data_IF_289910894437
#
_entry.id   IF_289910894437
#
_cell.length_a   1.000
_cell.length_b   1.000
_cell.length_c   1.000
_cell.angle_alpha   90.00
_cell.angle_beta   90.00
_cell.angle_gamma   90.00
#
_symmetry.space_group_name_H-M   'P 1'
#
loop_
_entity.id
_entity.type
_entity.pdbx_description
1 polymer ?
#
# COMPACT_ATOMS: atom_id res chain seq x y z
N UNK A 1 -108.64 29.14 -4.69
CA UNK A 1 -108.27 28.75 -6.26
C UNK A 1 -108.30 27.45 -6.02
N UNK A 2 -108.47 26.33 -7.05
CA UNK A 2 -108.96 24.53 -6.98
C UNK A 2 -107.90 23.79 -6.81
N UNK A 3 -108.41 22.55 -5.82
CA UNK A 3 -108.28 20.88 -6.08
C UNK A 3 -107.33 20.52 -5.68
N UNK A 4 -106.62 19.59 -4.86
CA UNK A 4 -107.68 18.62 -4.95
C UNK A 4 -107.13 16.97 -4.56
N UNK A 5 -107.65 16.39 -3.32
CA UNK A 5 -108.07 14.91 -2.85
C UNK A 5 -106.72 14.05 -2.94
N UNK A 6 -106.43 12.90 -2.43
CA UNK A 6 -107.38 11.52 -1.96
C UNK A 6 -106.43 11.04 -1.31
N UNK A 7 -106.84 10.33 -0.25
CA UNK A 7 -106.47 9.26 0.87
C UNK A 7 -105.27 8.24 0.77
N UNK A 8 -104.89 7.74 1.63
CA UNK A 8 -105.39 6.68 2.83
C UNK A 8 -104.89 5.34 1.89
N UNK A 9 -104.15 4.33 3.14
CA UNK A 9 -104.07 3.21 4.27
C UNK A 9 -103.15 2.85 4.44
N UNK A 10 -102.97 2.44 5.46
CA UNK A 10 -103.00 1.41 6.55
C UNK A 10 -102.51 -0.12 6.72
N UNK A 11 -101.52 -0.02 7.41
CA UNK A 11 -100.60 -1.26 8.56
C UNK A 11 -100.10 -2.18 7.63
N UNK A 12 -98.72 -2.60 8.41
CA UNK A 12 -98.39 -3.51 9.14
C UNK A 12 -97.02 -3.79 9.35
N UNK A 13 -97.31 -4.34 10.67
CA UNK A 13 -95.58 -4.57 11.36
C UNK A 13 -94.90 -5.79 11.55
N UNK A 14 -94.06 -5.69 11.34
CA UNK A 14 -93.09 -6.73 11.40
C UNK A 14 -92.04 -6.63 12.37
N UNK A 15 -91.73 -6.92 13.58
CA UNK A 15 -90.15 -7.12 14.63
C UNK A 15 -88.94 -7.78 13.28
N UNK A 16 -87.86 -7.43 13.69
CA UNK A 16 -87.23 -8.56 13.22
C UNK A 16 -85.82 -8.08 14.09
N UNK A 17 -85.55 -8.77 14.77
CA UNK A 17 -84.41 -8.57 15.50
C UNK A 17 -83.09 -9.14 14.96
N UNK A 18 -81.78 -8.22 15.16
CA UNK A 18 -81.00 -8.80 14.85
C UNK A 18 -79.51 -8.08 15.44
N UNK A 19 -78.68 -9.06 16.00
CA UNK A 19 -78.04 -8.63 17.35
C UNK A 19 -76.42 -8.11 16.46
N UNK A 20 -75.60 -7.48 17.61
CA UNK A 20 -74.40 -6.72 17.49
C UNK A 20 -73.52 -7.51 16.18
N UNK A 21 -72.66 -6.56 16.04
CA UNK A 21 -71.43 -7.21 15.60
C UNK A 21 -70.70 -5.24 15.45
N UNK A 22 -69.89 -5.08 16.46
CA UNK A 22 -68.90 -4.29 16.87
C UNK A 22 -68.13 -4.63 15.80
N UNK A 23 -67.41 -4.05 14.49
CA UNK A 23 -66.17 -4.20 13.77
C UNK A 23 -65.20 -3.85 14.42
N UNK A 24 -64.40 -4.85 14.91
CA UNK A 24 -62.71 -4.40 15.18
C UNK A 24 -62.27 -3.83 13.97
N UNK A 25 -61.76 -2.55 14.04
CA UNK A 25 -61.42 -1.90 13.24
C UNK A 25 -60.04 -2.84 12.96
N UNK A 26 -59.96 -3.92 11.76
CA UNK A 26 -58.24 -4.19 11.77
C UNK A 26 -57.28 -3.43 11.63
N UNK A 27 -56.27 -3.37 13.06
CA UNK A 27 -55.00 -2.89 12.58
C UNK A 27 -54.54 -3.24 11.36
N UNK A 28 -53.84 -2.88 10.27
CA UNK A 28 -52.88 -2.80 9.32
C UNK A 28 -51.96 -2.93 9.56
N UNK A 29 -51.20 -4.10 9.70
CA UNK A 29 -49.65 -3.91 9.92
C UNK A 29 -49.26 -3.92 8.55
N UNK A 30 -48.81 -2.07 8.39
CA UNK A 30 -47.80 -2.18 7.51
C UNK A 30 -46.51 -2.87 7.23
N UNK A 31 -46.73 -3.22 5.83
CA UNK A 31 -45.88 -4.22 5.16
C UNK A 31 -44.31 -3.45 5.57
N UNK A 32 -43.47 -4.11 6.10
CA UNK A 32 -42.23 -3.65 6.30
C UNK A 32 -41.37 -3.38 5.27
N UNK A 33 -40.72 -1.95 5.45
CA UNK A 33 -41.00 -1.16 3.98
C UNK A 33 -39.43 -1.48 3.82
N UNK A 34 -39.02 -1.34 2.71
CA UNK A 34 -37.41 -1.96 1.76
C UNK A 34 -36.56 -0.47 3.02
N UNK A 35 -35.33 -0.94 3.53
CA UNK A 35 -34.84 -0.55 4.40
C UNK A 35 -33.26 -0.84 4.42
N UNK A 36 -32.22 0.06 3.78
CA UNK A 36 -30.83 -0.24 3.72
C UNK A 36 -29.88 0.83 4.91
N UNK A 37 -28.87 0.51 5.59
CA UNK A 37 -28.12 1.30 6.33
C UNK A 37 -27.03 0.88 6.51
N UNK A 38 -26.10 1.79 6.86
CA UNK A 38 -24.35 1.42 7.13
C UNK A 38 -24.40 1.04 8.26
N UNK A 39 -23.79 0.27 8.63
CA UNK A 39 -23.92 -0.18 10.36
C UNK A 39 -23.15 0.59 10.98
N UNK A 40 -23.19 1.10 11.85
CA UNK A 40 -22.05 1.99 12.84
C UNK A 40 -20.58 1.42 13.13
N UNK A 41 -20.53 -0.01 13.45
CA UNK A 41 -19.10 -0.04 13.23
C UNK A 41 -18.59 -0.28 12.11
N UNK A 42 -18.79 0.23 10.88
CA UNK A 42 -17.97 0.82 10.07
C UNK A 42 -17.35 1.78 10.50
N UNK A 43 -15.86 1.92 9.87
CA UNK A 43 -15.38 2.68 10.65
C UNK A 43 -14.84 3.73 9.70
N UNK A 44 -14.97 5.14 10.66
CA UNK A 44 -14.90 6.92 10.13
C UNK A 44 -13.70 7.18 9.72
N UNK A 45 -12.56 6.63 9.70
CA UNK A 45 -10.98 6.70 9.14
C UNK A 45 -10.45 5.16 9.07
N UNK A 46 -10.02 5.59 7.28
CA UNK A 46 -8.56 4.54 7.17
C UNK A 46 -7.33 5.02 6.32
N UNK A 47 -6.98 4.11 6.15
CA UNK A 47 -5.39 4.58 5.41
C UNK A 47 -5.83 4.18 4.00
N UNK A 48 -5.42 4.91 3.08
CA UNK A 48 -5.40 3.98 1.59
C UNK A 48 -4.36 3.08 1.52
N UNK A 49 -4.94 2.50 0.26
CA UNK A 49 -4.23 0.90 0.30
C UNK A 49 -4.76 -0.33 1.27
N UNK A 50 -5.97 -0.07 2.35
CA UNK A 50 -6.27 -0.68 3.15
C UNK A 50 -7.56 -1.80 2.83
N UNK A 51 -7.63 -2.71 2.98
CA UNK A 51 -9.10 -3.48 2.66
C UNK A 51 -10.45 -2.63 4.07
N UNK A 52 -11.12 -1.83 3.43
CA UNK A 52 -12.43 -1.14 3.97
C UNK A 52 -13.68 -2.30 4.32
N UNK A 53 -14.06 -2.75 5.41
CA UNK A 53 -15.07 -3.14 5.97
C UNK A 53 -15.93 -2.71 6.28
N UNK A 54 -17.36 -2.59 5.00
CA UNK A 54 -18.20 -1.95 5.62
C UNK A 54 -18.91 -2.74 5.89
N UNK A 55 -20.38 -2.83 7.01
CA UNK A 55 -21.52 -3.60 7.30
C UNK A 55 -22.95 -2.78 6.96
N UNK A 56 -24.11 -3.72 6.15
CA UNK A 56 -25.00 -3.33 5.81
C UNK A 56 -25.89 -3.89 6.55
N UNK A 57 -26.53 -3.12 7.17
CA UNK A 57 -28.03 -3.83 7.89
C UNK A 57 -29.43 -3.10 6.53
N UNK A 58 -29.92 -4.51 6.31
CA UNK A 58 -30.88 -5.00 4.71
C UNK A 58 -32.14 -5.11 5.48
N UNK A 59 -32.91 -4.94 5.32
CA UNK A 59 -34.70 -5.46 5.28
C UNK A 59 -35.42 -5.37 4.05
N UNK A 60 -35.85 -6.38 4.01
CA UNK A 60 -36.72 -6.24 2.74
C UNK A 60 -35.84 -6.10 1.21
N UNK A 61 -34.64 -5.91 1.43
CA UNK A 61 -33.75 -5.32 0.17
C UNK A 61 -33.34 -6.42 -0.65
N UNK A 62 -33.27 -7.09 -1.84
CA UNK A 62 -32.41 -7.78 -2.54
C UNK A 62 -31.23 -7.59 -3.02
N UNK A 63 -31.38 -6.12 -3.59
CA UNK A 63 -30.03 -4.94 -4.14
C UNK A 63 -30.08 -3.78 -3.66
N UNK A 64 -28.84 -3.03 -3.54
CA UNK A 64 -28.45 -1.51 -3.21
C UNK A 64 -27.16 -0.95 -4.25
N UNK A 65 -27.01 -0.26 -4.73
CA UNK A 65 -25.74 0.23 -5.38
C UNK A 65 -25.18 1.06 -3.83
N UNK A 66 -23.85 0.74 -3.86
CA UNK A 66 -23.10 1.26 -3.06
C UNK A 66 -21.71 1.99 -3.62
N UNK A 67 -21.22 3.36 -3.51
CA UNK A 67 -20.78 4.00 -3.89
C UNK A 67 -19.40 4.64 -2.98
N UNK A 68 -18.84 5.05 -3.43
CA UNK A 68 -17.38 6.47 -2.54
C UNK A 68 -17.43 7.41 -3.45
N UNK A 69 -18.06 8.42 -2.58
CA UNK A 69 -18.00 10.08 -3.08
C UNK A 69 -17.18 10.82 -2.75
N UNK A 70 -16.28 11.32 -2.77
CA UNK A 70 -15.04 12.42 -2.41
C UNK A 70 -16.25 14.41 -1.99
N UNK A 71 -16.56 14.58 -0.82
CA UNK A 71 -16.97 15.35 -0.97
C UNK A 71 -16.39 16.93 -1.82
N UNK A 72 -15.11 16.85 -2.44
CA UNK A 72 -15.04 18.12 -3.08
C UNK A 72 -14.71 17.80 -4.70
N UNK A 73 -15.18 16.65 -5.13
CA UNK A 73 -15.23 16.19 -6.49
C UNK A 73 -16.41 15.86 -6.89
N UNK A 74 -17.47 15.14 -5.95
CA UNK A 74 -19.28 14.75 -6.86
C UNK A 74 -18.84 13.69 -7.53
N UNK A 75 -18.33 12.82 -8.21
CA UNK A 75 -17.98 12.18 -9.17
C UNK A 75 -17.58 10.35 -7.96
N UNK A 76 -18.24 9.47 -8.10
CA UNK A 76 -17.84 8.20 -7.01
C UNK A 76 -16.71 7.89 -7.64
N UNK A 77 -15.77 7.67 -6.78
CA UNK A 77 -14.61 6.95 -6.63
C UNK A 77 -14.46 5.69 -6.81
N UNK A 78 -15.69 5.02 -6.84
CA UNK A 78 -15.96 3.98 -6.89
C UNK A 78 -17.57 3.56 -6.84
N UNK A 79 -18.11 2.45 -7.51
CA UNK A 79 -19.21 2.23 -7.79
C UNK A 79 -19.50 0.49 -7.60
N UNK A 80 -20.25 -0.21 -6.98
CA UNK A 80 -20.46 -1.80 -6.70
C UNK A 80 -22.08 -1.77 -6.74
N UNK A 81 -22.79 -2.76 -7.29
CA UNK A 81 -23.96 -3.30 -6.74
C UNK A 81 -23.66 -4.30 -5.84
N UNK A 82 -24.63 -4.32 -5.11
CA UNK A 82 -24.51 -5.38 -3.70
C UNK A 82 -26.06 -6.04 -3.67
N UNK A 83 -25.78 -7.40 -3.50
CA UNK A 83 -26.71 -8.31 -3.62
C UNK A 83 -27.31 -8.48 -1.80
N UNK A 84 -28.49 -8.57 -1.48
CA UNK A 84 -28.59 -9.70 -0.22
C UNK A 84 -29.43 -11.01 -0.36
N UNK A 85 -29.38 -11.90 0.21
CA UNK A 85 -29.74 -12.59 0.37
C UNK A 85 -31.81 -12.40 0.78
N UNK A 86 -32.79 -12.89 0.18
CA UNK A 86 -34.14 -13.01 1.52
C UNK A 86 -34.20 -13.35 2.45
N UNK A 87 -32.88 -13.57 3.66
CA UNK A 87 -33.48 -14.04 4.25
C UNK A 87 -32.02 -13.63 5.58
N UNK A 88 -31.30 -13.05 5.05
CA UNK A 88 -30.19 -11.87 5.71
C UNK A 88 -30.21 -10.80 5.94
N UNK A 89 -30.06 -10.14 7.22
CA UNK A 89 -30.47 -8.82 7.97
C UNK A 89 -28.97 -8.06 7.67
N UNK A 90 -27.84 -8.60 8.11
CA UNK A 90 -26.60 -8.16 8.13
C UNK A 90 -25.32 -9.19 6.92
N UNK A 91 -25.40 -7.64 6.12
CA UNK A 91 -24.42 -8.29 5.37
C UNK A 91 -23.18 -7.30 5.56
N UNK A 92 -21.96 -8.33 5.47
CA UNK A 92 -20.68 -7.38 5.57
C UNK A 92 -19.90 -7.34 4.06
N UNK A 93 -19.17 -6.51 3.81
CA UNK A 93 -18.41 -6.07 2.72
C UNK A 93 -16.76 -5.83 2.81
N UNK A 94 -15.56 -6.40 2.31
CA UNK A 94 -14.49 -5.47 2.44
C UNK A 94 -14.04 -5.05 0.82
N UNK A 95 -13.85 -4.06 0.97
CA UNK A 95 -13.58 -3.35 -0.39
C UNK A 95 -12.16 -2.78 -0.38
N UNK A 96 -11.34 -3.27 -1.50
CA UNK A 96 -9.87 -2.81 -1.78
C UNK A 96 -9.91 -1.18 -1.81
N UNK A 97 -9.11 -0.45 -1.18
CA UNK A 97 -9.02 1.02 -1.11
C UNK A 97 -7.75 1.37 -1.52
N UNK A 98 -7.97 1.88 -2.89
CA UNK A 98 -6.23 1.89 -3.86
C UNK A 98 -5.76 2.93 -3.02
N UNK A 99 -3.91 2.56 -3.21
CA UNK A 99 -3.07 2.80 -2.41
C UNK A 99 -2.80 4.72 -3.62
N UNK A 100 -3.51 5.43 -3.94
CA UNK A 100 -3.21 6.85 -4.46
C UNK A 100 -4.02 7.78 -3.79
N UNK A 101 -3.22 8.47 -4.00
CA UNK A 101 -3.42 10.35 -3.77
C UNK A 101 -4.75 10.67 -4.03
N UNK A 102 -5.37 10.61 -5.15
CA UNK A 102 -6.72 10.44 -5.57
C UNK A 102 -7.79 10.58 -4.83
N UNK A 103 -7.33 9.11 -4.19
CA UNK A 103 -8.28 8.85 -2.88
C UNK A 103 -8.20 9.61 -1.28
N UNK A 104 -6.89 10.39 -1.09
CA UNK A 104 -7.08 10.98 -0.20
C UNK A 104 -7.79 11.69 0.29
N UNK A 105 -8.60 12.16 1.18
CA UNK A 105 -9.70 13.37 1.94
C UNK A 105 -10.92 12.88 2.39
N UNK A 106 -11.80 14.01 2.79
CA UNK A 106 -13.20 13.50 2.99
C UNK A 106 -14.00 12.63 1.56
N UNK A 107 -14.73 11.65 2.31
CA UNK A 107 -15.85 11.37 1.20
C UNK A 107 -17.24 10.59 1.89
N UNK A 108 -17.98 10.50 0.97
CA UNK A 108 -19.26 9.70 1.63
C UNK A 108 -19.32 8.06 1.25
N UNK A 109 -19.56 7.43 2.12
CA UNK A 109 -19.85 6.62 1.93
C UNK A 109 -21.20 6.14 1.45
N UNK A 110 -21.48 5.73 0.51
CA UNK A 110 -23.18 5.89 -0.40
C UNK A 110 -24.03 4.74 -0.36
N UNK A 111 -25.00 4.93 -0.35
CA UNK A 111 -26.21 3.74 -0.32
C UNK A 111 -26.90 4.43 -1.48
N UNK A 112 -27.59 3.88 -2.19
CA UNK A 112 -28.73 4.17 -3.26
C UNK A 112 -29.85 2.53 -3.21
N UNK A 113 -30.85 2.72 -3.00
CA UNK A 113 -31.75 1.76 -3.24
C UNK A 113 -33.32 2.23 -3.47
N UNK A 114 -34.41 1.18 -3.94
CA UNK A 114 -35.97 1.70 -3.98
C UNK A 114 -36.93 0.98 -2.86
N UNK A 115 -36.97 2.17 -2.29
CA UNK A 115 -38.54 1.86 -2.01
C UNK A 115 -39.52 2.33 -1.93
N UNK A 116 -40.63 2.10 -2.06
CA UNK A 116 -41.96 2.35 -2.73
C UNK A 116 -42.24 3.45 -3.68
N UNK A 117 -41.33 2.91 -5.23
CA UNK A 117 -41.03 3.16 -6.41
C UNK A 117 -40.12 4.73 -6.50
N UNK A 118 -39.57 5.15 -4.67
CA UNK A 118 -38.58 6.11 -4.34
C UNK A 118 -37.01 5.56 -4.60
N UNK A 119 -36.18 6.40 -4.78
CA UNK A 119 -35.13 6.03 -4.44
C UNK A 119 -34.74 6.99 -3.30
N UNK A 120 -33.84 5.76 -2.42
CA UNK A 120 -33.49 6.36 -1.49
C UNK A 120 -32.12 6.36 -1.19
N UNK A 121 -31.55 7.22 -0.41
CA UNK A 121 -29.93 8.00 -0.08
C UNK A 121 -29.69 7.39 1.06
N UNK A 122 -28.67 7.04 1.60
CA UNK A 122 -28.30 7.01 2.71
C UNK A 122 -26.45 7.54 2.70
N UNK A 123 -26.29 8.35 3.56
CA UNK A 123 -24.55 8.36 3.88
C UNK A 123 -24.44 8.53 4.80
N UNK A 124 -22.53 7.50 5.29
CA UNK A 124 -21.78 7.94 6.23
C UNK A 124 -20.68 8.69 5.65
N UNK A 125 -20.07 9.69 6.86
CA UNK A 125 -18.74 10.29 6.21
C UNK A 125 -17.51 9.22 6.44
N UNK A 126 -16.76 9.26 5.84
CA UNK A 126 -15.12 8.66 5.76
C UNK A 126 -14.05 9.64 5.42
N UNK A 127 -13.14 9.40 6.33
CA UNK A 127 -12.01 10.03 5.78
C UNK A 127 -10.69 9.17 5.48
N UNK A 128 -10.33 9.30 4.07
CA UNK A 128 -9.21 8.29 3.94
C UNK A 128 -7.93 9.02 4.17
N UNK A 129 -6.64 8.39 4.72
CA UNK A 129 -5.63 9.40 5.38
C UNK A 129 -4.54 8.28 4.45
N UNK A 130 -3.02 9.48 4.29
CA UNK A 130 -2.22 8.84 3.11
C UNK A 130 -1.58 7.64 4.31
N UNK A 131 -1.40 6.64 3.58
CA UNK A 131 0.10 5.08 4.09
C UNK A 131 0.87 5.77 4.04
N UNK A 132 1.39 5.47 4.67
CA UNK A 132 3.42 4.97 5.14
C UNK A 132 4.03 3.97 5.01
N UNK A 133 3.66 3.39 4.01
CA UNK A 133 4.31 1.79 4.88
C UNK A 133 5.61 1.84 4.82
N UNK A 134 5.79 0.69 5.46
CA UNK A 134 7.25 0.14 5.91
C UNK A 134 7.59 -0.86 5.55
N UNK A 135 8.52 -1.13 5.40
CA UNK A 135 9.15 -2.35 5.03
C UNK A 135 11.00 -2.71 5.96
N UNK A 136 11.29 -3.74 6.35
CA UNK A 136 12.43 -3.99 6.96
C UNK A 136 13.16 -5.10 6.34
N UNK A 137 14.26 -5.59 6.52
CA UNK A 137 14.86 -6.83 5.77
C UNK A 137 15.71 -6.83 7.36
N UNK A 138 15.58 -8.07 7.52
CA UNK A 138 16.41 -8.94 8.98
C UNK A 138 17.10 -10.21 8.25
N UNK A 139 17.98 -10.63 9.06
CA UNK A 139 18.59 -12.11 8.75
C UNK A 139 19.91 -12.51 9.33
N UNK A 140 20.15 -13.38 9.50
CA UNK A 140 22.02 -13.68 10.00
C UNK A 140 22.88 -13.42 8.93
N UNK A 141 22.03 -13.50 7.51
CA UNK A 141 22.81 -13.01 6.10
C UNK A 141 23.32 -11.65 6.20
N UNK A 142 22.83 -11.04 7.19
CA UNK A 142 23.22 -9.76 6.70
C UNK A 142 23.74 -8.99 8.32
N UNK A 143 23.46 -7.70 8.48
CA UNK A 143 24.17 -6.78 9.82
C UNK A 143 23.35 -6.86 10.90
N UNK A 144 21.38 -7.16 10.76
CA UNK A 144 21.26 -7.32 11.44
C UNK A 144 20.91 -8.46 12.59
N UNK A 145 21.31 -9.51 11.88
CA UNK A 145 21.32 -10.77 12.38
C UNK A 145 19.46 -11.35 12.60
N UNK A 146 18.79 -12.02 12.89
CA UNK A 146 17.28 -12.24 13.06
C UNK A 146 16.77 -11.62 14.29
N UNK A 147 17.13 -10.62 14.56
CA UNK A 147 16.59 -9.47 15.63
C UNK A 147 15.30 -8.85 14.90
N UNK A 148 14.37 -9.08 15.17
CA UNK A 148 13.17 -7.75 14.62
C UNK A 148 13.80 -6.48 15.05
N UNK A 149 13.94 -6.10 15.95
CA UNK A 149 14.23 -4.75 16.86
C UNK A 149 15.44 -4.34 15.68
N UNK A 150 16.58 -4.66 15.53
CA UNK A 150 17.59 -4.61 14.81
C UNK A 150 17.13 -4.61 13.09
N UNK A 151 16.31 -5.19 12.48
CA UNK A 151 15.92 -4.81 11.53
C UNK A 151 16.21 -3.44 10.94
N UNK A 152 16.87 -3.93 9.27
CA UNK A 152 16.92 -2.33 8.45
C UNK A 152 16.08 -1.71 7.69
N UNK A 153 15.58 -0.51 7.63
CA UNK A 153 14.86 -0.33 6.76
C UNK A 153 14.93 -0.13 5.56
N UNK A 154 13.76 -0.67 5.02
CA UNK A 154 14.31 -0.04 3.09
C UNK A 154 13.33 1.12 2.81
N UNK A 155 13.94 1.61 2.21
CA UNK A 155 13.05 2.62 1.17
C UNK A 155 11.80 2.33 0.29
N UNK A 156 11.28 3.18 -0.34
CA UNK A 156 10.31 2.81 -1.30
C UNK A 156 11.65 3.38 -2.82
N UNK A 157 11.39 2.45 -4.03
CA UNK A 157 12.14 2.83 -4.97
C UNK A 157 11.39 3.50 -5.47
N UNK A 158 9.93 3.17 -6.41
CA UNK A 158 8.53 4.04 -7.12
C UNK A 158 8.31 4.84 -6.36
N UNK A 159 8.41 6.22 -6.40
CA UNK A 159 7.03 6.84 -5.61
C UNK A 159 5.85 7.01 -5.64
N UNK A 160 5.13 6.36 -6.91
CA UNK A 160 4.01 5.76 -7.38
C UNK A 160 3.66 4.70 -6.71
N UNK A 161 4.14 3.89 -6.07
CA UNK A 161 4.08 2.44 -5.47
C UNK A 161 4.29 2.53 -4.46
N UNK A 162 3.44 2.29 -3.12
CA UNK A 162 3.68 2.32 -1.91
C UNK A 162 4.03 1.00 -1.65
N UNK A 163 4.24 -0.22 -2.31
CA UNK A 163 4.40 -1.42 -1.95
C UNK A 163 6.01 -2.10 -2.53
N UNK A 164 6.78 -1.36 -3.05
CA UNK A 164 7.55 -1.91 -3.90
C UNK A 164 9.15 -0.93 -3.02
N UNK A 165 9.93 -1.66 -2.03
CA UNK A 165 11.08 -1.18 -1.57
C UNK A 165 12.43 -1.77 -1.53
N UNK A 166 13.57 -1.25 -1.55
CA UNK A 166 14.76 -1.24 -1.55
C UNK A 166 15.26 -1.24 -0.61
N UNK A 167 16.62 -2.31 -0.51
CA UNK A 167 18.17 -1.76 0.45
C UNK A 167 18.87 -2.23 -0.23
N UNK A 168 20.25 -1.66 -0.03
CA UNK A 168 21.56 -2.13 -0.19
C UNK A 168 22.35 -2.37 0.83
N UNK A 169 22.83 -4.11 0.89
CA UNK A 169 23.21 -4.80 1.95
C UNK A 169 24.28 -5.48 1.57
N UNK A 170 25.01 -5.93 2.39
CA UNK A 170 26.37 -6.51 1.99
C UNK A 170 25.60 -8.00 2.86
N UNK A 171 25.45 -9.54 1.74
CA UNK A 171 24.77 -10.38 2.11
C UNK A 171 25.91 -11.91 1.80
N UNK A 172 26.00 -12.12 3.16
CA UNK A 172 26.60 -14.15 2.89
C UNK A 172 25.67 -15.18 2.85
N UNK A 173 26.55 -16.08 2.28
CA UNK A 173 26.18 -17.42 2.52
C UNK A 173 25.67 -18.65 3.99
N UNK A 174 26.90 -17.98 4.26
CA UNK A 174 27.01 -18.47 5.82
C UNK A 174 26.00 -18.49 6.92
N UNK A 175 25.42 -17.17 6.74
CA UNK A 175 24.32 -16.62 7.48
C UNK A 175 22.75 -16.86 7.63
N UNK A 176 22.64 -18.53 6.87
CA UNK A 176 21.36 -18.96 6.66
C UNK A 176 20.53 -17.87 6.06
N UNK A 177 20.36 -16.83 5.35
CA UNK A 177 19.52 -16.04 4.48
C UNK A 177 18.79 -14.83 5.63
N UNK A 178 17.77 -14.14 4.77
CA UNK A 178 16.96 -13.28 4.98
C UNK A 178 15.59 -13.37 4.83
N UNK A 179 14.90 -12.52 5.91
CA UNK A 179 13.39 -12.22 5.60
C UNK A 179 13.32 -10.74 5.27
N UNK A 180 11.76 -10.60 5.18
CA UNK A 180 11.20 -9.40 5.44
C UNK A 180 10.25 -8.95 6.45
N UNK A 181 10.37 -7.80 7.24
CA UNK A 181 9.08 -7.60 8.20
C UNK A 181 8.66 -6.79 7.89
N UNK A 182 7.11 -6.67 8.11
CA UNK A 182 6.06 -5.38 7.98
C UNK A 182 6.63 -4.22 8.82
N UNK A 183 6.99 -4.92 10.32
CA UNK A 183 7.27 -4.28 10.71
C UNK A 183 8.57 -4.44 12.00
N UNK A 184 9.20 -3.64 13.04
CA UNK A 184 10.46 -3.80 13.13
C UNK A 184 10.04 -4.36 14.72
N UNK A 185 9.08 -5.08 15.17
CA UNK A 185 8.24 -5.56 15.96
C UNK A 185 8.63 -7.28 16.53
N UNK A 186 8.14 -7.73 15.99
CA UNK A 186 7.48 -8.89 15.59
C UNK A 186 7.52 -9.50 14.09
N UNK A 187 7.50 -11.07 13.94
CA UNK A 187 7.33 -11.56 12.66
C UNK A 187 5.91 -11.64 11.94
N UNK A 188 4.73 -11.03 13.24
CA UNK A 188 3.79 -11.06 12.18
C UNK A 188 3.34 -10.60 10.38
N UNK A 189 3.15 -11.33 9.84
CA UNK A 189 2.70 -10.67 8.48
C UNK A 189 4.29 -11.13 7.82
N UNK A 190 5.34 -11.53 8.07
CA UNK A 190 6.47 -11.57 7.48
C UNK A 190 6.67 -12.17 6.22
N UNK A 191 7.27 -11.50 5.34
CA UNK A 191 7.84 -12.47 3.56
C UNK A 191 9.10 -13.11 4.11
N UNK A 192 9.10 -14.52 3.47
CA UNK A 192 10.36 -15.22 3.48
C UNK A 192 9.78 -15.85 2.33
N UNK A 193 10.88 -17.03 1.81
CA UNK A 193 11.17 -17.42 0.28
C UNK A 193 9.69 -18.00 0.11
N UNK A 194 9.03 -17.87 -1.41
CA UNK A 194 8.33 -18.15 -2.20
C UNK A 194 8.32 -20.13 -2.47
N UNK A 195 8.03 -20.76 -3.30
CA UNK A 195 8.14 -21.57 -4.00
C UNK A 195 8.83 -21.64 -4.94
N UNK A 196 8.82 -20.47 -5.43
CA UNK A 196 9.62 -20.46 -6.94
C UNK A 196 11.03 -19.18 -6.71
N UNK A 197 11.93 -19.43 -7.41
CA UNK A 197 12.67 -18.38 -7.44
C UNK A 197 12.50 -16.91 -7.35
N UNK A 198 13.10 -15.92 -6.90
CA UNK A 198 12.51 -14.67 -7.07
C UNK A 198 10.84 -14.31 -6.27
N UNK A 199 10.30 -15.47 -5.95
CA UNK A 199 8.31 -15.24 -5.25
C UNK A 199 8.81 -14.92 -3.79
N UNK A 200 7.91 -14.58 -2.96
CA UNK A 200 7.30 -14.47 -1.67
C UNK A 200 6.06 -15.39 -1.09
N UNK A 201 6.57 -15.50 -0.03
CA UNK A 201 5.45 -16.27 0.86
C UNK A 201 5.33 -15.28 1.81
N UNK A 202 4.29 -14.49 1.90
CA UNK A 202 3.28 -13.84 3.46
C UNK A 202 3.21 -14.72 4.61
N UNK A 203 4.19 -15.35 5.52
CA UNK A 203 4.00 -16.11 6.65
C UNK A 203 4.98 -16.04 7.51
N UNK A 204 4.91 -15.95 8.80
CA UNK A 204 6.46 -16.26 9.53
C UNK A 204 6.97 -17.23 9.44
N UNK A 205 6.45 -18.73 9.03
CA UNK A 205 6.65 -19.81 8.74
C UNK A 205 7.59 -19.69 7.36
N UNK A 206 7.51 -19.16 6.32
CA UNK A 206 7.87 -19.00 5.09
C UNK A 206 9.74 -19.39 5.51
N UNK A 207 10.05 -19.85 4.20
CA UNK A 207 11.65 -20.12 4.27
C UNK A 207 12.45 -18.75 4.31
N UNK A 208 13.86 -18.73 4.22
CA UNK A 208 14.57 -17.88 4.39
C UNK A 208 14.99 -17.85 2.97
N UNK A 209 15.46 -16.23 2.37
CA UNK A 209 16.13 -16.42 1.00
C UNK A 209 17.21 -16.29 1.00
N UNK A 210 18.01 -16.63 0.37
CA UNK A 210 19.42 -17.42 0.32
C UNK A 210 20.34 -16.53 -0.80
N UNK A 211 21.24 -16.22 -0.60
CA UNK A 211 22.01 -15.80 -1.92
C UNK A 211 23.32 -16.90 -2.44
N UNK A 212 23.64 -16.95 -3.47
CA UNK A 212 24.42 -18.33 -3.40
C UNK A 212 26.35 -17.93 -3.59
N UNK A 213 26.35 -16.83 -3.18
CA UNK A 213 27.60 -15.80 -3.34
C UNK A 213 27.86 -14.65 -1.76
N UNK A 214 28.47 -14.43 -1.31
CA UNK A 214 29.05 -13.37 -0.56
C UNK A 214 28.70 -12.24 -1.32
N UNK A 215 28.43 -10.95 -1.77
CA UNK A 215 28.42 -10.02 -1.97
C UNK A 215 27.92 -8.66 -1.77
N UNK A 216 28.01 -7.40 -2.18
CA UNK A 216 26.88 -6.39 -2.02
C UNK A 216 25.62 -6.64 -2.92
N UNK A 217 24.61 -6.46 -2.50
CA UNK A 217 23.64 -6.85 -2.92
C UNK A 217 22.37 -5.64 -3.24
N UNK A 218 22.34 -5.00 -3.67
CA UNK A 218 20.44 -4.53 -4.06
C UNK A 218 19.32 -5.31 -4.03
N UNK A 219 18.65 -5.42 -3.04
CA UNK A 219 17.70 -6.46 -2.23
C UNK A 219 16.28 -5.29 -2.48
N UNK A 220 15.74 -5.98 -3.34
CA UNK A 220 14.21 -5.10 -3.83
C UNK A 220 13.38 -6.43 -3.94
N UNK A 221 12.23 -5.59 -2.83
CA UNK A 221 10.81 -6.75 -2.94
C UNK A 221 9.82 -5.66 -3.55
N UNK A 222 8.64 -6.22 -3.50
CA UNK A 222 7.36 -5.54 -4.07
C UNK A 222 6.23 -6.84 -3.22
N UNK A 223 5.82 -5.88 -2.07
CA UNK A 223 4.80 -6.87 -0.99
C UNK A 223 3.71 -7.09 -1.53
N UNK A 224 3.04 -6.45 -3.12
CA UNK A 224 1.72 -6.44 -3.67
C UNK A 224 2.00 -8.09 -4.33
N UNK A 225 2.64 -7.71 -5.43
CA UNK A 225 3.29 -8.46 -6.43
C UNK A 225 3.79 -9.87 -5.67
N UNK A 226 3.72 -9.70 -4.32
CA UNK A 226 4.50 -10.59 -3.81
C UNK A 226 5.96 -11.60 -4.66
N UNK A 227 6.95 -10.43 -5.04
CA UNK A 227 8.46 -11.26 -6.02
C UNK A 227 9.67 -10.43 -5.47
N UNK A 228 10.51 -10.63 -4.80
CA UNK A 228 11.63 -10.10 -5.01
C UNK A 228 12.99 -10.39 -5.77
N UNK A 229 13.88 -8.95 -5.78
CA UNK A 229 15.04 -9.81 -6.42
C UNK A 229 16.43 -8.83 -5.92
N UNK A 230 17.00 -10.16 -6.62
CA UNK A 230 18.84 -10.06 -6.09
C UNK A 230 19.70 -9.80 -7.08
N UNK A 231 20.46 -8.33 -6.92
CA UNK A 231 20.88 -7.97 -7.87
C UNK A 231 22.80 -7.15 -7.33
N UNK A 232 23.97 -8.01 -7.43
CA UNK A 232 25.19 -7.02 -6.86
C UNK A 232 24.89 -6.20 -7.27
N UNK A 233 26.17 -5.87 -6.47
CA UNK A 233 26.26 -3.96 -6.62
C UNK A 233 27.42 -3.82 -7.20
N UNK A 234 27.87 -3.32 -7.88
CA UNK A 234 29.48 -2.92 -8.02
C UNK A 234 29.36 -1.37 -8.12
N UNK A 235 31.02 -1.17 -7.57
CA UNK A 235 31.12 0.34 -8.16
C UNK A 235 32.32 0.68 -8.70
N UNK A 236 32.26 1.86 -9.36
CA UNK A 236 33.43 1.96 -10.42
C UNK A 236 33.48 3.49 -9.70
N UNK A 237 35.18 4.01 -10.46
CA UNK A 237 35.60 6.00 -11.03
C UNK A 237 35.56 5.58 -12.33
N UNK A 238 35.20 6.88 -12.72
CA UNK A 238 34.40 6.97 -14.08
C UNK A 238 35.09 8.89 -14.44
N UNK A 239 35.56 8.93 -15.62
CA UNK A 239 35.77 10.67 -15.64
C UNK A 239 37.27 10.91 -16.52
N UNK A 240 37.14 11.97 -17.05
CA UNK A 240 38.69 12.40 -17.75
C UNK A 240 39.91 11.90 -17.05
N UNK A 241 39.82 11.83 -15.79
CA UNK A 241 41.15 11.77 -14.93
C UNK A 241 41.63 10.00 -15.35
N UNK A 242 40.58 9.26 -15.28
CA UNK A 242 40.30 7.73 -15.13
C UNK A 242 40.93 7.45 -16.86
N UNK A 243 41.91 6.18 -16.63
CA UNK A 243 42.20 5.13 -17.70
C UNK A 243 41.43 5.09 -19.10
N UNK A 244 39.93 5.43 -18.93
CA UNK A 244 39.02 4.78 -20.02
C UNK A 244 38.39 6.01 -20.01
N UNK A 245 38.74 7.21 -19.48
CA UNK A 245 37.94 8.76 -19.78
C UNK A 245 36.58 8.30 -19.30
N UNK A 246 35.50 9.16 -19.53
CA UNK A 246 34.22 8.97 -19.85
C UNK A 246 33.54 8.18 -20.53
N UNK A 247 34.50 7.03 -21.43
CA UNK A 247 34.04 5.95 -21.84
C UNK A 247 33.80 4.67 -21.30
N UNK A 248 34.20 4.27 -19.92
CA UNK A 248 33.63 2.94 -19.02
C UNK A 248 34.63 2.71 -17.96
N UNK A 249 34.16 2.41 -16.59
CA UNK A 249 34.52 2.73 -15.40
C UNK A 249 35.70 2.04 -15.16
N UNK A 250 36.41 2.44 -14.53
CA UNK A 250 37.62 1.97 -13.45
C UNK A 250 36.83 1.23 -12.21
N UNK A 251 36.60 -0.10 -11.96
CA UNK A 251 36.00 -0.70 -10.73
C UNK A 251 36.98 -1.15 -9.70
N UNK A 252 36.05 -0.78 -8.59
CA UNK A 252 36.29 -0.36 -7.41
C UNK A 252 36.43 -1.73 -6.71
N UNK A 253 37.27 -2.57 -5.83
CA UNK A 253 37.26 -3.76 -4.82
C UNK A 253 36.05 -3.68 -3.65
N UNK A 254 34.87 -4.41 -3.27
CA UNK A 254 34.13 -4.27 -2.26
C UNK A 254 35.51 -4.88 -1.58
N UNK A 255 35.92 -4.13 -0.01
CA UNK A 255 36.89 -5.44 1.04
C UNK A 255 35.83 -4.88 2.32
N UNK A 256 34.61 -4.51 2.35
CA UNK A 256 33.75 -4.23 3.84
C UNK A 256 33.49 -5.97 3.96
N UNK A 257 32.59 -6.08 4.89
CA UNK A 257 31.66 -6.90 5.96
C UNK A 257 30.41 -6.55 6.00
N UNK A 258 29.83 -7.56 7.10
CA UNK A 258 28.50 -7.14 7.42
C UNK A 258 27.93 -5.66 7.89
N UNK A 259 27.16 -4.34 7.85
CA UNK A 259 26.87 -3.25 8.13
C UNK A 259 28.54 -2.73 8.32
N UNK A 260 29.61 -3.05 7.33
CA UNK A 260 30.89 -1.90 7.16
C UNK A 260 31.03 -1.98 5.63
N UNK A 261 30.82 -1.05 5.11
CA UNK A 261 30.91 -0.92 3.52
C UNK A 261 31.90 0.14 2.93
N UNK A 262 32.81 -1.07 2.05
CA UNK A 262 34.00 -0.11 1.98
C UNK A 262 34.63 -0.68 0.68
N UNK A 263 34.92 -0.18 -0.82
CA UNK A 263 35.19 -0.09 -1.73
C UNK A 263 36.83 0.33 -1.83
N UNK A 264 37.69 0.08 -2.13
CA UNK A 264 39.10 0.33 -2.92
C UNK A 264 39.39 0.25 -4.23
N UNK A 265 40.18 1.16 -4.73
CA UNK A 265 40.94 1.04 -6.05
C UNK A 265 42.81 1.74 -5.90
N UNK A 266 43.28 1.23 -6.65
CA UNK A 266 44.72 1.72 -6.60
C UNK A 266 44.73 2.04 -8.21
N UNK A 267 45.08 3.25 -8.62
CA UNK A 267 44.53 3.55 -10.05
C UNK A 267 45.91 4.78 -10.67
N UNK A 268 46.43 4.26 -11.77
CA UNK A 268 47.05 5.77 -12.26
C UNK A 268 45.95 6.93 -12.72
N UNK A 269 45.82 7.92 -12.06
CA UNK A 269 45.04 9.34 -12.67
C UNK A 269 45.99 10.45 -13.39
N UNK A 270 45.42 10.87 -14.04
CA UNK A 270 45.98 12.19 -14.99
C UNK A 270 45.22 13.45 -14.61
N UNK A 271 45.66 14.55 -14.90
CA UNK A 271 44.79 15.91 -14.38
C UNK A 271 43.68 15.78 -14.86
N UNK A 272 42.27 15.94 -14.20
CA UNK A 272 41.06 16.14 -15.04
C UNK A 272 40.54 15.91 -13.89
N UNK A 273 38.91 14.99 -13.93
CA UNK A 273 38.20 14.91 -13.60
C UNK A 273 37.67 13.21 -13.01
N UNK A 274 36.99 13.31 -11.83
CA UNK A 274 36.17 11.60 -12.18
C UNK A 274 34.66 11.59 -11.00
N UNK A 275 34.41 10.53 -10.88
CA UNK A 275 32.93 10.36 -10.44
C UNK A 275 32.74 8.96 -9.81
N UNK A 276 31.86 8.79 -9.04
CA UNK A 276 31.89 7.18 -8.21
C UNK A 276 30.61 6.91 -9.10
N UNK A 277 30.29 5.70 -9.89
CA UNK A 277 29.37 5.29 -10.44
C UNK A 277 28.98 3.68 -9.86
N UNK A 278 27.75 3.18 -9.44
CA UNK A 278 27.40 2.04 -9.59
C UNK A 278 26.73 1.34 -10.70
N UNK A 279 26.90 0.10 -10.91
CA UNK A 279 26.74 -0.98 -11.84
C UNK A 279 27.33 -0.67 -13.08
N UNK A 280 28.01 0.67 -13.68
CA UNK A 280 28.14 1.16 -14.70
C UNK A 280 26.99 2.16 -15.67
N UNK A 281 26.27 2.44 -14.34
CA UNK A 281 25.44 2.61 -14.99
C UNK A 281 25.14 4.45 -13.90
N UNK A 282 24.18 5.27 -15.16
CA UNK A 282 24.20 6.99 -14.91
C UNK A 282 22.91 7.03 -13.67
N UNK A 283 22.19 6.03 -13.16
CA UNK A 283 21.10 5.50 -12.37
C UNK A 283 21.58 6.48 -10.81
N UNK A 284 22.50 5.60 -11.03
CA UNK A 284 23.37 6.10 -9.43
C UNK A 284 24.69 6.31 -9.78
N UNK A 285 25.04 7.97 -9.22
CA UNK A 285 26.45 8.23 -9.56
C UNK A 285 26.48 9.03 -8.43
N UNK A 286 27.44 9.18 -7.79
CA UNK A 286 27.79 10.29 -6.78
C UNK A 286 28.96 11.16 -6.79
N UNK A 287 29.18 12.34 -6.14
CA UNK A 287 30.13 13.18 -6.18
C UNK A 287 30.15 14.36 -5.37
N UNK A 288 30.70 15.56 -5.34
CA UNK A 288 30.89 16.39 -4.74
C UNK A 288 32.14 16.37 -3.50
N UNK A 289 31.74 17.14 -2.64
CA UNK A 289 32.84 17.08 -1.55
C UNK A 289 33.08 15.64 -0.84
N UNK A 290 34.03 15.27 -0.80
CA UNK A 290 34.50 14.08 -0.10
C UNK A 290 34.23 13.32 0.86
N UNK A 291 33.74 14.23 2.17
CA UNK A 291 33.02 13.90 3.24
C UNK A 291 31.90 13.62 2.76
N UNK A 292 31.56 14.35 2.15
CA UNK A 292 29.29 13.83 1.98
C UNK A 292 29.02 13.82 0.95
N UNK A 293 29.36 13.00 -0.42
CA UNK A 293 29.33 12.79 -1.79
C UNK A 293 27.63 12.92 -1.66
N UNK A 294 27.24 13.31 -3.22
CA UNK A 294 25.75 13.62 -3.32
C UNK A 294 25.58 12.95 -4.82
N UNK A 295 23.99 12.09 -4.28
CA UNK A 295 23.76 12.15 -5.86
C UNK A 295 23.96 12.92 -6.99
N UNK A 296 23.64 12.77 -8.08
CA UNK A 296 24.12 13.47 -9.20
C UNK A 296 25.06 14.95 -8.60
N UNK A 297 26.09 14.60 -7.93
CA UNK A 297 27.01 15.90 -7.41
C UNK A 297 28.30 16.07 -8.59
N UNK A 298 28.54 17.39 -8.38
CA UNK A 298 30.08 17.92 -8.89
C UNK A 298 30.37 17.10 -9.01
N UNK A 299 31.32 16.88 -10.32
CA UNK A 299 32.71 15.92 -10.51
C UNK A 299 33.80 16.41 -9.21
N UNK A 300 34.56 15.63 -9.35
CA UNK A 300 35.86 15.34 -8.34
C UNK A 300 37.20 15.68 -9.24
N UNK A 301 37.69 16.95 -8.78
CA UNK A 301 38.99 17.49 -9.60
C UNK A 301 39.97 16.69 -9.05
N UNK A 302 40.88 16.04 -9.92
CA UNK A 302 42.32 15.53 -9.81
C UNK A 302 43.36 16.45 -10.52
N UNK A 303 44.12 18.01 -9.40
CA UNK A 303 45.17 18.74 -9.85
C UNK A 303 46.34 17.84 -10.55
N UNK A 304 46.73 17.04 -9.97
CA UNK A 304 48.18 16.32 -10.32
C UNK A 304 47.94 14.86 -10.56
N UNK A 305 48.39 14.66 -11.55
CA UNK A 305 49.02 13.17 -12.42
C UNK A 305 49.68 12.47 -11.61
N UNK A 306 49.36 11.00 -11.06
CA UNK A 306 50.32 10.30 -10.64
C UNK A 306 49.12 8.87 -9.94
N UNK A 307 49.77 8.08 -9.27
CA UNK A 307 48.96 7.14 -8.64
C UNK A 307 47.57 7.13 -7.56
N UNK A 308 47.26 6.55 -7.28
CA UNK A 308 45.91 7.01 -5.86
C UNK A 308 45.58 5.96 -5.73
N UNK A 309 45.84 5.83 -4.37
CA UNK A 309 44.60 4.97 -3.52
C UNK A 309 43.20 5.52 -3.10
N UNK A 310 42.27 5.20 -3.57
CA UNK A 310 40.89 5.47 -3.59
C UNK A 310 39.91 4.46 -2.52
N UNK A 311 39.25 5.32 -1.86
CA UNK A 311 38.51 4.67 -0.99
C UNK A 311 37.18 5.02 -1.08
N UNK A 312 35.96 4.38 -1.30
CA UNK A 312 34.42 4.77 -0.86
C UNK A 312 34.01 4.09 0.06
N UNK A 313 33.15 4.48 1.24
CA UNK A 313 32.30 3.89 2.44
C UNK A 313 31.43 4.66 2.36
N UNK A 314 30.37 3.81 2.39
CA UNK A 314 28.71 4.09 2.94
C UNK A 314 28.59 4.09 4.50
N UNK A 315 28.32 4.85 5.09
CA UNK A 315 27.59 4.93 6.51
C UNK A 315 26.25 5.24 6.99
N UNK A 316 25.47 4.95 7.67
CA UNK A 316 24.05 5.75 7.55
C UNK A 316 24.18 7.56 7.56
N UNK A 317 24.90 8.01 6.94
CA UNK A 317 25.01 9.23 7.28
C UNK A 317 25.31 9.30 5.58
N UNK A 318 25.31 8.61 4.93
CA UNK A 318 25.53 8.47 3.22
C UNK A 318 26.73 7.59 2.99
N UNK A 319 26.84 8.44 1.56
CA UNK A 319 28.79 8.62 1.18
C UNK A 319 29.75 8.94 1.32
N UNK A 320 31.23 8.75 1.68
CA UNK A 320 32.23 9.43 1.84
C UNK A 320 33.29 8.80 0.89
N UNK A 321 34.26 9.27 0.63
CA UNK A 321 35.45 9.18 -0.22
C UNK A 321 36.99 9.70 0.44
N UNK A 322 37.81 9.14 0.15
CA UNK A 322 39.27 9.29 0.49
C UNK A 322 39.87 9.55 -0.60
N UNK A 323 40.72 10.32 -1.06
CA UNK A 323 41.79 9.81 -2.75
C UNK A 323 43.28 10.69 -2.40
N UNK A 324 43.85 9.73 -2.29
CA UNK A 324 45.47 9.57 -1.42
C UNK A 324 46.18 9.21 -2.60
N UNK A 325 47.13 10.60 -3.12
CA UNK A 325 48.43 10.09 -3.82
C UNK A 325 49.62 9.62 -2.77
N UNK A 326 49.61 8.45 -3.86
CA UNK A 326 51.07 7.63 -3.35
C UNK A 326 52.33 8.29 -3.73
#
# INVERSE_FOLDING_TARGET
>A
MKMSTIFRLLLVLVMGTSSLLYSCKKVEHGTDVPIVSINENTVSTIQVGKKLKVGFIANQVTDFTFSIVPVAAGEALMTENITVDPNTFIVSKEFDIPNQVSWIGDALLKISYTSEGQVIEKTKPITFTESNPQMFVVGGSIASGWEPTLSIPMTLYDKDSKSKFEVYEYVTVDGSGFKFLPTNVDWTDAFGKGTSDGTLLQSADAGNITVASDDFYRIRMDAEAKTYELLKSTWGVIGSATPNGWDSDTDMKFVGSKGIYTWKLTVNLTVGELKFRMNDDWIINIGGELSSLQQDGANIAIATAGKYDIELSRTASGYSAKISKN
#
